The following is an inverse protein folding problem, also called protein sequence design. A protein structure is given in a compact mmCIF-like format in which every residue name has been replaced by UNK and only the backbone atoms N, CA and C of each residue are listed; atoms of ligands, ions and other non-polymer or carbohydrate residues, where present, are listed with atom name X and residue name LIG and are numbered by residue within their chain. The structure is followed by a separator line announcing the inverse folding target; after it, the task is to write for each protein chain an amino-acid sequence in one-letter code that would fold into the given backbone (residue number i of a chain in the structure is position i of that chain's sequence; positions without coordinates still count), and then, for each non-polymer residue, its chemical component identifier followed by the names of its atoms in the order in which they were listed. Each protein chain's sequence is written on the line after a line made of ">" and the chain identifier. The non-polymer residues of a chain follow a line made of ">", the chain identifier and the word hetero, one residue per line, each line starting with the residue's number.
data_IF_612528544952
#
_entry.id   IF_612528544952
#
_cell.length_a   1.000
_cell.length_b   1.000
_cell.length_c   1.000
_cell.angle_alpha   90.00
_cell.angle_beta   90.00
_cell.angle_gamma   90.00
#
_symmetry.space_group_name_H-M   'P 1'
#
loop_
_entity.id
_entity.type
_entity.pdbx_description
1 polymer ?
#
# COMPACT_ATOMS: atom_id res chain seq x y z
N UNK A 1 -25.42 -21.99 6.42
CA UNK A 1 -25.29 -20.36 6.60
C UNK A 1 -24.27 -20.39 7.24
N UNK A 2 -23.12 -19.85 6.13
CA UNK A 2 -21.88 -19.25 7.57
C UNK A 2 -21.92 -19.07 8.38
N UNK A 3 -21.81 -19.56 9.76
CA UNK A 3 -21.12 -18.96 11.00
C UNK A 3 -20.56 -18.13 11.07
N UNK A 4 -21.33 -16.92 11.97
CA UNK A 4 -20.79 -15.39 12.48
C UNK A 4 -19.49 -15.99 13.10
N UNK A 5 -18.17 -14.62 12.21
CA UNK A 5 -17.25 -14.92 13.03
C UNK A 5 -16.97 -14.94 14.73
N UNK A 6 -16.73 -15.62 15.08
CA UNK A 6 -15.90 -15.30 16.96
C UNK A 6 -14.58 -14.74 16.79
N UNK A 7 -14.91 -13.49 17.66
CA UNK A 7 -13.42 -12.68 17.90
C UNK A 7 -12.47 -13.63 18.62
N UNK A 8 -13.17 -15.19 19.85
CA UNK A 8 -11.69 -15.62 19.95
C UNK A 8 -10.99 -16.26 18.75
N UNK A 9 -12.21 -17.08 17.92
CA UNK A 9 -11.45 -18.16 16.75
C UNK A 9 -10.54 -17.31 16.23
N UNK A 10 -10.94 -15.93 15.68
CA UNK A 10 -10.24 -14.84 14.75
C UNK A 10 -8.74 -14.60 15.44
N UNK A 11 -8.79 -14.32 16.72
CA UNK A 11 -7.15 -14.23 17.67
C UNK A 11 -6.64 -15.50 17.62
N UNK A 12 -7.29 -16.61 17.48
CA UNK A 12 -6.86 -17.63 17.60
C UNK A 12 -5.89 -18.05 16.46
N UNK A 13 -6.86 -18.00 15.15
CA UNK A 13 -6.23 -18.17 13.87
C UNK A 13 -4.88 -17.39 13.62
N UNK A 14 -4.81 -15.73 14.10
CA UNK A 14 -4.26 -14.45 13.80
C UNK A 14 -2.36 -15.25 14.65
N UNK A 15 -2.54 -15.30 15.72
CA UNK A 15 -2.17 -15.86 16.61
C UNK A 15 -0.80 -16.64 16.62
N UNK A 16 -1.96 -17.98 15.77
CA UNK A 16 -1.12 -19.19 14.86
C UNK A 16 -0.34 -18.89 13.94
N UNK A 17 -0.64 -18.12 13.13
CA UNK A 17 -0.38 -17.12 11.56
C UNK A 17 1.05 -16.46 12.08
N UNK A 18 1.17 -16.17 12.95
CA UNK A 18 2.30 -15.16 13.29
C UNK A 18 2.94 -15.47 14.67
N UNK A 19 3.35 -16.47 14.78
CA UNK A 19 3.75 -16.93 16.15
C UNK A 19 5.09 -15.85 16.45
N UNK A 20 6.00 -15.82 15.32
CA UNK A 20 7.45 -15.31 15.20
C UNK A 20 7.24 -13.70 15.82
N UNK A 21 6.91 -13.49 14.78
CA UNK A 21 6.37 -11.88 15.26
C UNK A 21 5.97 -11.42 16.28
N UNK A 22 4.84 -12.36 16.79
CA UNK A 22 4.29 -11.77 18.46
C UNK A 22 5.16 -12.34 19.38
N UNK A 23 5.93 -12.92 19.61
CA UNK A 23 7.48 -13.94 20.01
C UNK A 23 8.67 -12.61 20.18
N UNK A 24 8.76 -12.03 19.31
CA UNK A 24 9.75 -10.79 18.86
C UNK A 24 9.23 -10.20 19.00
N UNK A 25 7.96 -9.11 19.48
CA UNK A 25 7.63 -8.15 19.53
C UNK A 25 7.79 -7.52 20.85
N UNK A 26 8.48 -7.02 21.61
CA UNK A 26 8.97 -6.58 22.51
C UNK A 26 8.10 -5.72 23.51
N UNK A 27 6.88 -5.13 23.17
CA UNK A 27 5.71 -4.63 24.00
C UNK A 27 5.05 -5.61 24.53
N UNK A 28 4.79 -6.73 23.55
CA UNK A 28 3.55 -7.53 24.33
C UNK A 28 4.18 -8.73 24.94
N UNK A 29 5.72 -8.42 25.69
CA UNK A 29 6.11 -8.61 27.44
C UNK A 29 5.80 -8.30 28.14
N UNK A 30 5.26 -6.97 27.97
CA UNK A 30 4.58 -6.60 29.18
C UNK A 30 2.79 -6.86 29.49
N UNK A 31 2.27 -7.47 30.38
CA UNK A 31 1.25 -7.85 30.51
C UNK A 31 0.54 -7.12 30.53
N UNK A 32 0.81 -5.68 31.10
CA UNK A 32 -0.19 -4.77 30.60
C UNK A 32 -0.44 -4.14 28.95
N UNK A 33 0.54 -3.95 28.49
CA UNK A 33 0.56 -3.87 27.17
C UNK A 33 -0.32 -4.74 26.13
N UNK A 34 -0.06 -6.25 26.69
CA UNK A 34 -0.54 -7.59 25.74
C UNK A 34 -2.46 -7.00 26.28
N UNK A 35 -2.42 -6.55 27.34
CA UNK A 35 -4.15 -6.82 27.49
C UNK A 35 -4.47 -5.31 26.90
N UNK A 36 -4.17 -4.12 26.57
CA UNK A 36 -4.33 -3.08 25.78
C UNK A 36 -4.47 -3.66 24.52
N UNK A 37 -3.50 -4.38 24.09
CA UNK A 37 -3.57 -4.67 22.53
C UNK A 37 -4.85 -5.38 22.30
N UNK A 38 -4.86 -6.43 23.19
CA UNK A 38 -6.16 -7.10 23.24
C UNK A 38 -7.35 -6.38 23.39
N UNK A 39 -7.60 -5.86 24.04
CA UNK A 39 -8.22 -4.75 24.05
C UNK A 39 -8.84 -3.96 23.02
N UNK A 40 -8.18 -3.26 22.17
CA UNK A 40 -7.84 -2.22 21.25
C UNK A 40 -8.28 -3.60 19.93
N UNK A 41 -7.91 -4.98 19.90
CA UNK A 41 -8.50 -5.67 18.68
C UNK A 41 -9.69 -6.37 18.62
N UNK A 42 -10.24 -6.23 20.26
CA UNK A 42 -11.91 -6.37 20.68
C UNK A 42 -12.45 -5.32 19.63
N UNK A 43 -12.18 -4.14 20.25
CA UNK A 43 -12.73 -2.66 20.01
C UNK A 43 -12.75 -2.84 18.17
N UNK A 44 -11.89 -3.14 17.71
CA UNK A 44 -12.04 -2.92 16.06
C UNK A 44 -12.87 -3.76 15.47
N UNK A 45 -12.99 -5.42 15.79
CA UNK A 45 -13.74 -6.29 15.62
C UNK A 45 -14.86 -5.52 15.81
N UNK A 46 -15.93 -5.60 16.97
CA UNK A 46 -16.73 -5.45 16.85
C UNK A 46 -17.25 -3.89 16.15
N UNK A 47 -16.17 -3.04 15.92
CA UNK A 47 -16.72 -1.74 14.76
C UNK A 47 -16.70 -2.30 13.92
N UNK A 48 -16.12 -3.03 13.14
CA UNK A 48 -16.28 -3.72 11.84
C UNK A 48 -17.16 -4.79 11.64
N UNK A 49 -17.86 -5.17 12.56
CA UNK A 49 -19.25 -5.97 12.42
C UNK A 49 -20.01 -4.72 12.40
N UNK A 50 -20.35 -3.92 13.67
CA UNK A 50 -21.56 -3.46 13.75
C UNK A 50 -21.11 -2.34 12.04
N UNK A 51 -20.43 -2.18 11.40
CA UNK A 51 -20.55 -1.47 10.01
C UNK A 51 -21.07 -2.36 9.19
N UNK A 52 -20.08 -3.78 9.35
CA UNK A 52 -20.69 -4.74 8.11
C UNK A 52 -22.33 -5.36 8.66
N UNK A 53 -22.85 -4.86 9.76
CA UNK A 53 -24.50 -5.42 9.93
C UNK A 53 -25.11 -4.44 9.51
N UNK A 54 -24.92 -3.08 10.37
CA UNK A 54 -25.76 -2.16 10.30
C UNK A 54 -25.66 -0.63 9.15
N UNK A 55 -24.13 -0.41 9.52
CA UNK A 55 -23.82 0.68 8.03
C UNK A 55 -24.04 0.18 6.77
N UNK A 56 -23.82 -1.10 6.04
CA UNK A 56 -24.02 -1.28 4.91
C UNK A 56 -25.58 -1.83 4.44
N UNK A 57 -26.04 -1.89 5.55
CA UNK A 57 -27.61 -1.88 5.17
C UNK A 57 -28.77 -0.71 4.88
N UNK A 58 -27.58 0.80 5.30
CA UNK A 58 -28.27 1.76 5.35
C UNK A 58 -28.36 2.14 4.02
N UNK A 59 -29.77 3.45 3.52
CA UNK A 59 -29.83 3.75 2.44
C UNK A 59 -28.64 5.03 2.09
N UNK A 60 -27.83 4.53 0.64
CA UNK A 60 -27.46 5.21 -0.18
C UNK A 60 -25.54 4.97 0.33
N UNK A 61 -25.47 3.92 1.10
CA UNK A 61 -24.63 3.18 0.83
C UNK A 61 -24.53 1.58 -0.13
N UNK A 62 -23.54 1.36 -1.26
CA UNK A 62 -24.00 0.72 -2.31
C UNK A 62 -22.64 -0.53 -2.10
N UNK A 63 -23.13 -1.02 -0.98
CA UNK A 63 -21.68 -2.34 -0.15
C UNK A 63 -23.22 -3.75 0.56
N UNK A 64 -22.15 -4.89 -0.20
CA UNK A 64 -23.07 -5.80 -0.33
C UNK A 64 -21.68 -6.97 0.55
N UNK A 65 -22.03 -7.21 2.08
CA UNK A 65 -20.73 -8.18 2.42
C UNK A 65 -20.62 -9.89 1.80
N UNK A 66 -21.28 -9.88 0.75
CA UNK A 66 -21.58 -11.11 0.36
C UNK A 66 -21.21 -11.34 -1.27
N UNK A 67 -20.69 -10.15 -1.77
CA UNK A 67 -20.43 -9.90 -3.32
C UNK A 67 -19.63 -9.02 -2.92
N UNK A 68 -18.27 -9.63 -2.05
CA UNK A 68 -17.21 -8.71 -2.19
C UNK A 68 -15.83 -9.68 -2.23
N UNK A 69 -14.65 -8.66 -2.88
CA UNK A 69 -12.91 -9.20 -2.41
C UNK A 69 -12.58 -8.76 -1.43
N UNK A 70 -11.67 -9.57 -0.59
CA UNK A 70 -11.04 -8.63 0.68
C UNK A 70 -9.86 -8.93 0.00
N UNK A 71 -8.74 -7.51 0.31
CA UNK A 71 -7.61 -8.23 0.25
C UNK A 71 -7.39 -7.86 -1.44
N UNK A 72 -7.91 -7.32 -2.34
CA UNK A 72 -7.53 -7.30 -3.99
C UNK A 72 -6.21 -6.63 -3.99
N UNK A 73 -5.01 -7.01 -4.68
CA UNK A 73 -4.34 -6.64 -5.20
C UNK A 73 -4.12 -6.25 -6.61
N UNK A 74 -3.36 -4.81 -6.83
CA UNK A 74 -3.63 -3.98 -8.23
C UNK A 74 -2.11 -4.15 -8.93
N UNK A 75 -1.77 -4.28 -9.66
CA UNK A 75 -0.33 -3.81 -10.56
C UNK A 75 -1.07 -2.20 -11.61
N UNK A 76 -0.59 -0.99 -11.87
CA UNK A 76 -1.16 -0.25 -12.32
C UNK A 76 0.11 -0.04 -13.02
N UNK A 77 0.54 -0.50 -14.70
CA UNK A 77 1.52 -0.25 -15.27
C UNK A 77 1.73 1.17 -15.84
N UNK A 78 -0.16 2.19 -15.83
CA UNK A 78 0.33 3.14 -16.65
C UNK A 78 0.56 4.27 -15.34
N UNK A 79 0.31 3.91 -14.72
CA UNK A 79 0.69 4.91 -13.40
C UNK A 79 1.89 4.18 -12.60
N UNK A 80 2.83 2.96 -13.16
CA UNK A 80 3.84 2.61 -12.16
C UNK A 80 3.37 2.45 -10.42
N UNK A 81 2.44 1.96 -10.19
CA UNK A 81 1.54 1.89 -9.29
C UNK A 81 1.50 0.34 -8.74
N UNK A 82 1.59 0.15 -7.47
CA UNK A 82 0.92 -1.40 -7.30
C UNK A 82 0.43 -1.00 -6.04
N UNK A 83 -0.70 -1.49 -5.10
CA UNK A 83 -1.31 -1.33 -4.13
C UNK A 83 -2.45 -3.04 -4.03
N UNK A 84 -2.50 -2.73 -2.37
CA UNK A 84 -4.18 -3.98 -1.53
C UNK A 84 -5.10 -3.33 -1.00
N UNK A 85 -6.09 -3.27 -1.88
CA UNK A 85 -7.53 -2.32 -0.89
C UNK A 85 -7.66 -3.62 0.14
N UNK A 86 -8.54 -3.02 1.07
CA UNK A 86 -9.36 -4.17 2.32
C UNK A 86 -10.14 -4.64 1.63
N UNK A 87 -10.96 -3.57 0.71
CA UNK A 87 -12.31 -4.69 0.43
C UNK A 87 -12.71 -3.97 -0.49
N UNK A 88 -13.20 -4.59 -1.47
CA UNK A 88 -13.38 -4.10 -2.60
C UNK A 88 -15.00 -4.72 -3.07
N UNK A 89 -16.28 -4.41 -3.33
CA UNK A 89 -17.04 -5.18 -4.39
C UNK A 89 -16.55 -5.84 -5.92
N UNK A 90 -17.26 -6.66 -5.97
CA UNK A 90 -16.47 -7.48 -7.58
C UNK A 90 -16.76 -6.83 -8.41
N UNK A 91 -18.15 -6.25 -8.66
CA UNK A 91 -18.04 -5.04 -9.99
C UNK A 91 -17.46 -4.29 -9.58
N UNK A 92 -16.07 -3.95 -9.02
CA UNK A 92 -14.95 -2.91 -8.50
C UNK A 92 -16.30 -1.31 -8.38
N UNK A 93 -17.67 -1.33 -8.50
CA UNK A 93 -18.06 -0.34 -7.97
C UNK A 93 -17.88 0.80 -6.56
N UNK A 94 -17.56 -0.10 -5.47
CA UNK A 94 -17.22 0.56 -4.27
C UNK A 94 -16.35 -0.50 -3.66
N UNK A 95 -15.72 0.23 -3.20
CA UNK A 95 -14.72 -0.27 -1.91
C UNK A 95 -13.98 0.75 -0.91
N UNK A 96 -13.56 -0.12 -0.05
CA UNK A 96 -13.22 0.35 1.32
C UNK A 96 -11.50 0.43 1.57
N UNK A 97 -11.27 1.37 2.42
CA UNK A 97 -10.27 1.43 2.93
C UNK A 97 -9.95 1.66 4.59
N UNK A 98 -9.65 0.37 5.04
CA UNK A 98 -9.47 0.90 6.45
C UNK A 98 -8.29 0.75 7.45
N UNK A 99 -8.54 1.83 8.38
CA UNK A 99 -7.34 2.31 8.61
C UNK A 99 -8.01 2.26 10.41
N UNK A 100 -7.10 1.74 11.53
CA UNK A 100 -7.01 0.91 13.20
C UNK A 100 -6.50 2.61 13.59
N UNK A 101 -5.77 3.65 13.04
CA UNK A 101 -5.62 5.10 13.92
C UNK A 101 -6.73 5.67 13.72
N UNK A 102 -6.60 7.00 14.47
CA UNK A 102 -7.45 8.11 14.64
C UNK A 102 -7.90 8.78 13.48
N UNK A 103 -9.01 8.97 13.21
CA UNK A 103 -9.24 10.33 12.26
C UNK A 103 -8.51 11.64 13.05
N UNK A 104 -8.54 12.64 11.87
CA UNK A 104 -8.28 14.00 12.74
C UNK A 104 -9.51 14.54 13.34
N UNK A 105 -9.58 15.38 14.43
CA UNK A 105 -10.41 15.86 15.41
C UNK A 105 -10.22 17.46 15.08
N UNK A 106 -11.39 17.96 14.51
CA UNK A 106 -11.49 18.91 14.37
C UNK A 106 -12.04 19.74 15.62
N UNK A 107 -11.16 20.52 16.87
CA UNK A 107 -11.57 20.81 17.80
C UNK A 107 -12.78 22.22 17.87
N UNK A 108 -12.97 22.50 16.55
CA UNK A 108 -14.42 23.59 16.58
C UNK A 108 -15.53 22.94 16.37
N UNK A 109 -15.74 21.61 15.85
CA UNK A 109 -17.08 21.16 15.35
C UNK A 109 -17.58 19.70 15.84
N UNK A 110 -16.44 19.03 16.60
CA UNK A 110 -16.61 17.90 17.33
C UNK A 110 -16.69 16.69 16.54
N UNK A 111 -15.83 17.22 14.46
CA UNK A 111 -16.48 16.73 13.74
C UNK A 111 -14.92 15.58 13.61
N UNK A 112 -15.02 14.19 13.42
CA UNK A 112 -13.84 13.59 12.73
C UNK A 112 -13.83 13.69 11.40
N UNK A 113 -12.61 13.98 10.81
CA UNK A 113 -12.53 13.86 9.56
C UNK A 113 -11.44 12.85 8.95
N UNK A 114 -11.37 12.35 7.66
CA UNK A 114 -10.51 11.61 7.02
C UNK A 114 -9.14 11.84 7.18
N UNK A 115 -7.88 11.52 7.99
CA UNK A 115 -6.79 12.75 7.40
C UNK A 115 -6.16 12.35 5.97
N UNK A 116 -5.37 13.63 5.60
CA UNK A 116 -5.22 14.01 4.16
C UNK A 116 -4.90 13.42 3.52
N UNK A 117 -3.53 12.07 4.37
CA UNK A 117 -2.74 11.12 3.43
C UNK A 117 -3.28 9.96 3.44
N UNK A 118 -4.57 9.61 4.22
CA UNK A 118 -5.29 8.59 4.01
C UNK A 118 -6.30 8.55 2.90
N UNK A 119 -6.68 10.41 2.67
CA UNK A 119 -7.91 10.52 1.21
C UNK A 119 -6.91 10.03 -0.10
N UNK A 120 -5.44 10.17 -0.07
CA UNK A 120 -4.82 10.67 -0.96
C UNK A 120 -4.26 8.82 -1.36
N UNK A 121 -3.84 7.81 -0.31
CA UNK A 121 -4.28 6.51 -0.85
C UNK A 121 -5.61 6.03 -1.85
N UNK A 122 -6.60 6.73 -1.33
CA UNK A 122 -7.85 6.46 -1.61
C UNK A 122 -8.14 6.57 -3.02
N UNK A 123 -7.66 8.32 -3.14
CA UNK A 123 -7.48 8.61 -4.65
C UNK A 123 -6.50 7.98 -5.43
N UNK A 124 -5.64 7.52 -5.00
CA UNK A 124 -4.56 6.74 -5.62
C UNK A 124 -5.48 5.35 -6.36
N UNK A 125 -6.23 4.59 -5.39
CA UNK A 125 -6.63 3.46 -5.82
C UNK A 125 -7.74 3.76 -6.63
N UNK A 126 -8.72 4.91 -6.63
CA UNK A 126 -9.98 5.08 -7.78
C UNK A 126 -8.62 5.57 -9.12
N UNK A 127 -8.04 5.76 -9.44
CA UNK A 127 -6.76 5.96 -10.63
C UNK A 127 -6.61 4.85 -10.79
N UNK A 128 -5.78 3.82 -10.06
CA UNK A 128 -5.63 2.42 -10.26
C UNK A 128 -6.50 1.64 -11.25
N UNK A 129 -7.55 1.86 -10.08
CA UNK A 129 -9.21 1.36 -10.91
C UNK A 129 -9.44 2.05 -12.30
N UNK A 130 -9.53 3.18 -12.51
CA UNK A 130 -9.71 3.99 -13.53
C UNK A 130 -9.30 2.87 -14.61
N UNK A 131 -7.06 3.45 -14.67
CA UNK A 131 -6.49 2.99 -15.47
C UNK A 131 -6.36 1.80 -15.59
N UNK A 132 -6.26 0.78 -14.90
CA UNK A 132 -5.91 -0.74 -14.94
C UNK A 132 -7.28 -1.31 -14.96
N UNK A 133 -8.48 -1.10 -14.81
CA UNK A 133 -9.34 -2.06 -14.68
C UNK A 133 -10.82 -0.78 -15.88
N UNK A 134 -10.35 0.03 -16.59
CA UNK A 134 -11.47 0.79 -17.20
C UNK A 134 -12.38 1.22 -16.05
N UNK A 135 -12.52 1.62 -15.31
CA UNK A 135 -14.11 1.70 -14.28
C UNK A 135 -14.26 3.38 -14.32
N UNK A 136 -15.30 4.04 -14.73
CA UNK A 136 -15.25 4.98 -14.68
C UNK A 136 -15.69 5.82 -13.18
N UNK A 137 -15.02 6.40 -13.36
CA UNK A 137 -15.22 7.64 -12.14
C UNK A 137 -16.06 7.88 -10.76
N UNK A 138 -16.94 8.37 -12.44
CA UNK A 138 -18.03 8.54 -11.61
C UNK A 138 -19.26 7.16 -10.90
N UNK A 139 -18.98 6.29 -11.36
CA UNK A 139 -19.35 4.86 -10.34
C UNK A 139 -18.75 4.08 -9.29
N UNK A 140 -17.53 4.87 -8.72
CA UNK A 140 -17.13 4.55 -8.17
C UNK A 140 -17.43 5.01 -6.83
N UNK A 141 -17.69 4.24 -5.36
CA UNK A 141 -17.86 4.62 -4.47
C UNK A 141 -16.90 4.40 -3.33
N UNK A 142 -16.13 5.54 -3.34
CA UNK A 142 -14.85 4.51 -2.11
C UNK A 142 -15.33 5.41 -1.30
N UNK A 143 -14.60 4.40 0.20
CA UNK A 143 -15.08 4.46 1.62
C UNK A 143 -13.99 4.84 2.33
N UNK A 144 -13.62 5.39 3.39
CA UNK A 144 -12.75 5.35 4.79
C UNK A 144 -13.46 4.70 6.07
N UNK A 145 -12.57 3.38 6.15
CA UNK A 145 -13.17 3.03 7.31
C UNK A 145 -12.39 3.25 8.57
N UNK A 146 -12.69 4.09 9.23
CA UNK A 146 -12.09 3.98 10.93
C UNK A 146 -12.13 3.27 11.71
N UNK A 147 -11.57 1.93 12.03
CA UNK A 147 -12.03 0.64 12.75
C UNK A 147 -11.96 1.08 14.33
N UNK A 148 -11.09 2.30 14.52
CA UNK A 148 -10.86 3.25 15.96
C UNK A 148 -12.93 3.53 16.36
N UNK A 149 -13.76 3.76 15.29
CA UNK A 149 -14.52 4.05 15.44
C UNK A 149 -15.57 3.32 14.28
N UNK A 150 -17.13 3.03 14.96
CA UNK A 150 -18.06 2.69 13.45
C UNK A 150 -18.15 3.73 12.84
N UNK A 151 -17.37 4.15 11.83
CA UNK A 151 -17.71 5.53 10.84
C UNK A 151 -16.99 4.95 9.49
N UNK A 152 -17.84 5.08 8.54
CA UNK A 152 -17.27 4.89 7.35
C UNK A 152 -17.78 6.01 6.57
N UNK A 153 -16.38 6.76 6.31
CA UNK A 153 -16.95 7.93 5.47
C UNK A 153 -16.99 7.94 3.76
N UNK A 154 -17.97 8.13 3.66
CA UNK A 154 -17.86 8.16 1.90
C UNK A 154 -17.15 9.17 1.29
N UNK A 155 -16.51 8.99 0.25
CA UNK A 155 -15.44 10.08 -0.32
C UNK A 155 -15.68 10.05 -1.77
N UNK A 156 -16.17 11.32 -2.11
CA UNK A 156 -16.23 11.97 -3.46
C UNK A 156 -15.00 12.61 -3.91
N UNK A 157 -13.98 12.06 -4.73
CA UNK A 157 -13.36 12.97 -5.65
C UNK A 157 -13.61 13.54 -6.47
N UNK A 158 -13.47 14.98 -7.03
CA UNK A 158 -13.39 15.03 -8.32
C UNK A 158 -12.07 14.63 -9.21
N UNK A 159 -12.23 15.12 -10.13
CA UNK A 159 -11.11 15.12 -11.18
C UNK A 159 -9.88 15.86 -11.10
N UNK A 160 -9.84 16.94 -10.80
CA UNK A 160 -8.74 18.19 -10.30
C UNK A 160 -7.83 17.15 -8.85
N UNK A 161 -8.81 16.61 -8.11
CA UNK A 161 -8.25 15.50 -6.87
C UNK A 161 -7.53 14.84 -7.17
N UNK A 162 -8.21 14.03 -8.40
CA UNK A 162 -7.32 12.71 -8.89
C UNK A 162 -5.64 12.97 -9.42
N UNK A 163 -6.35 14.18 -10.70
CA UNK A 163 -5.33 14.81 -11.11
C UNK A 163 -3.92 15.24 -10.79
N UNK A 164 -4.29 16.04 -9.41
CA UNK A 164 -3.21 16.57 -8.46
C UNK A 164 -2.58 15.55 -7.68
N UNK A 165 -3.14 14.21 -7.59
CA UNK A 165 -2.39 13.17 -6.78
C UNK A 165 -1.59 13.00 -7.76
N UNK A 166 -2.13 12.42 -8.93
CA UNK A 166 -1.08 12.00 -10.11
C UNK A 166 0.10 12.68 -10.45
N UNK A 167 0.04 14.13 -10.64
CA UNK A 167 0.95 15.06 -10.57
C UNK A 167 2.12 15.17 -9.14
N UNK A 168 1.63 14.38 -8.27
CA UNK A 168 2.33 14.82 -6.94
C UNK A 168 3.46 13.04 -6.93
N UNK A 169 2.66 12.18 -7.62
CA UNK A 169 3.40 11.07 -7.52
C UNK A 169 4.37 11.13 -8.97
N UNK A 170 4.15 11.89 -10.13
CA UNK A 170 5.24 12.44 -11.12
C UNK A 170 6.13 12.94 -10.33
N UNK A 171 6.28 14.12 -9.79
CA UNK A 171 6.92 14.81 -9.06
C UNK A 171 7.99 14.04 -8.50
N UNK A 172 7.65 12.87 -7.42
CA UNK A 172 7.96 12.16 -6.77
C UNK A 172 9.54 11.67 -7.62
N UNK A 173 8.90 10.58 -8.46
CA UNK A 173 9.36 9.91 -9.78
C UNK A 173 10.50 10.37 -10.09
N UNK A 174 9.80 12.05 -10.62
CA UNK A 174 10.96 12.36 -11.11
C UNK A 174 12.27 13.05 -10.21
N UNK A 175 11.94 13.62 -8.89
CA UNK A 175 12.83 13.76 -8.09
C UNK A 175 13.99 12.69 -8.46
N UNK A 176 13.06 11.65 -8.18
CA UNK A 176 14.03 10.05 -7.82
C UNK A 176 15.03 9.76 -9.18
N UNK A 177 14.71 9.80 -10.30
CA UNK A 177 14.82 9.98 -11.52
C UNK A 177 16.39 11.05 -11.84
N UNK A 178 16.41 12.40 -10.78
CA UNK A 178 16.80 13.48 -10.99
C UNK A 178 18.24 13.04 -10.17
N UNK A 179 18.00 12.53 -9.23
CA UNK A 179 19.14 11.67 -8.97
C UNK A 179 19.86 10.65 -9.46
N UNK A 180 18.88 9.38 -9.94
CA UNK A 180 19.91 9.00 -10.77
C UNK A 180 20.70 9.36 -12.23
N UNK A 181 19.53 10.31 -12.53
CA UNK A 181 20.34 11.08 -13.84
C UNK A 181 21.94 12.37 -13.23
N UNK A 182 21.30 12.75 -12.21
CA UNK A 182 23.22 13.55 -12.09
C UNK A 182 23.68 12.89 -11.14
N UNK A 183 23.70 12.01 -10.76
CA UNK A 183 24.70 11.25 -10.06
C UNK A 183 25.92 11.59 -9.49
N UNK A 184 25.50 12.62 -8.26
CA UNK A 184 26.29 14.00 -7.80
C UNK A 184 25.79 13.96 -6.56
N UNK A 185 26.06 14.00 -5.68
CA UNK A 185 25.54 14.74 -4.49
C UNK A 185 24.94 15.98 -3.82
N UNK A 186 26.14 16.48 -4.60
CA UNK A 186 24.96 18.15 -4.90
C UNK A 186 23.89 18.28 -5.14
N UNK A 187 23.38 17.31 -6.21
CA UNK A 187 21.72 17.59 -6.73
C UNK A 187 20.97 16.76 -5.38
N UNK A 188 21.35 15.51 -4.50
CA UNK A 188 20.73 15.71 -3.60
C UNK A 188 20.45 16.37 -2.35
N UNK A 189 21.59 16.90 -1.91
CA UNK A 189 22.04 18.24 -1.37
C UNK A 189 20.69 19.66 -1.53
N UNK A 190 20.77 19.54 -3.01
CA UNK A 190 19.54 20.63 -3.76
C UNK A 190 18.19 20.24 -3.05
N UNK A 191 17.85 18.43 -3.28
CA UNK A 191 16.48 18.64 -3.37
C UNK A 191 16.43 18.74 -2.04
N UNK A 192 17.31 18.11 -0.81
CA UNK A 192 16.47 17.55 0.14
C UNK A 192 16.78 19.25 1.09
N UNK A 193 17.31 20.35 0.67
CA UNK A 193 17.43 21.74 1.10
C UNK A 193 15.75 22.34 0.53
N UNK A 194 14.87 21.62 0.32
CA UNK A 194 13.86 21.76 -0.13
C UNK A 194 13.00 21.51 1.00
N UNK A 195 13.21 20.72 1.72
CA UNK A 195 13.02 20.04 3.19
C UNK A 195 12.64 21.23 4.12
N UNK A 196 12.06 22.27 4.39
CA UNK A 196 11.84 23.40 4.99
C UNK A 196 10.51 23.90 5.24
N UNK A 197 10.31 24.72 5.99
CA UNK A 197 8.65 25.41 6.58
C UNK A 197 8.27 26.58 5.38
N UNK A 198 9.43 27.16 5.04
CA UNK A 198 9.25 28.44 3.75
C UNK A 198 8.60 27.88 2.50
N UNK A 199 9.41 26.34 1.93
CA UNK A 199 8.74 25.81 1.06
C UNK A 199 7.62 24.63 1.19
N UNK A 200 7.62 23.97 1.71
CA UNK A 200 6.44 23.33 1.79
C UNK A 200 5.23 23.45 2.73
N UNK A 201 5.56 25.34 3.28
CA UNK A 201 3.96 25.98 3.59
C UNK A 201 3.44 26.23 2.27
N UNK A 202 3.42 25.77 1.28
CA UNK A 202 2.51 26.48 0.50
C UNK A 202 1.07 26.49 0.28
N UNK A 203 0.61 26.28 1.78
CA UNK A 203 -0.61 26.62 1.64
C UNK A 203 -1.12 28.04 2.83
N UNK A 204 0.10 28.46 3.49
CA UNK A 204 0.53 29.71 4.09
C UNK A 204 -0.35 29.34 5.62
N UNK A 205 0.04 28.31 6.40
CA UNK A 205 -0.31 27.96 7.23
C UNK A 205 0.03 28.62 8.14
N UNK A 206 -1.40 29.20 9.72
CA UNK A 206 -0.75 30.22 10.34
C UNK A 206 -1.16 29.46 11.78
N UNK A 207 -1.20 30.31 13.28
CA UNK A 207 -1.39 29.84 14.12
C UNK A 207 -0.51 28.89 14.92
N UNK A 208 -1.51 28.39 16.07
CA UNK A 208 -1.06 27.58 17.01
C UNK A 208 -0.59 26.06 16.26
N UNK A 209 -1.29 25.51 15.71
CA UNK A 209 -1.10 24.08 14.76
C UNK A 209 0.32 24.23 14.05
N UNK A 210 0.55 25.11 13.07
CA UNK A 210 1.52 25.73 12.18
C UNK A 210 2.66 25.31 13.45
N UNK A 211 2.91 26.40 14.07
CA UNK A 211 3.72 26.81 15.25
C UNK A 211 4.41 25.60 15.88
N UNK A 212 3.50 24.55 16.71
CA UNK A 212 3.75 23.65 17.44
C UNK A 212 3.87 22.28 16.57
N UNK A 213 3.48 21.89 15.58
CA UNK A 213 3.56 20.70 15.22
C UNK A 213 4.26 20.83 13.97
N UNK A 214 3.57 21.43 12.84
CA UNK A 214 4.14 20.94 11.73
C UNK A 214 5.53 22.12 11.50
N UNK A 215 5.42 23.30 11.42
CA UNK A 215 7.03 23.93 11.48
C UNK A 215 7.93 23.25 12.64
N UNK A 216 7.95 22.76 13.47
CA UNK A 216 9.20 22.01 14.06
C UNK A 216 9.37 21.02 13.28
N UNK A 217 8.28 19.78 13.20
CA UNK A 217 8.28 18.81 12.27
C UNK A 217 9.08 18.91 11.25
N UNK A 218 8.83 19.66 10.47
CA UNK A 218 9.75 19.99 9.14
C UNK A 218 11.35 20.73 9.51
N UNK A 219 11.14 21.37 10.11
CA UNK A 219 12.51 22.05 10.59
C UNK A 219 13.70 21.41 10.91
N UNK A 220 13.33 19.60 11.62
CA UNK A 220 14.15 19.01 12.43
C UNK A 220 15.29 18.66 11.45
N UNK A 221 14.64 18.06 10.18
CA UNK A 221 15.47 17.84 9.21
C UNK A 221 17.15 18.79 9.12
N UNK A 222 16.71 20.08 8.79
CA UNK A 222 17.46 21.27 8.49
C UNK A 222 18.36 21.68 9.93
N UNK A 223 17.98 21.46 10.93
CA UNK A 223 18.67 21.57 12.55
C UNK A 223 19.64 20.14 12.77
N UNK A 224 19.10 19.89 12.11
CA UNK A 224 19.88 18.13 12.15
C UNK A 224 21.06 18.36 11.41
N UNK A 225 21.06 18.62 10.16
CA UNK A 225 21.60 18.77 9.35
C UNK A 225 22.77 19.69 9.02
N UNK A 226 22.61 21.00 9.95
CA UNK A 226 23.33 22.23 10.35
C UNK A 226 24.17 21.33 11.83
N UNK A 227 24.11 20.42 12.26
CA UNK A 227 25.00 20.20 13.42
C UNK A 227 25.96 18.94 12.97
N UNK A 228 25.51 18.20 11.63
CA UNK A 228 27.00 17.80 10.98
C UNK A 228 28.02 18.53 10.09
N UNK A 229 29.22 17.99 10.63
CA UNK A 229 30.22 18.83 10.13
C UNK A 229 30.27 18.53 8.78
N UNK A 230 31.67 19.09 7.62
CA UNK A 230 31.25 19.02 6.35
C UNK A 230 31.61 17.22 6.30
N UNK A 231 32.28 16.56 6.77
CA UNK A 231 32.46 15.43 6.10
C UNK A 231 31.39 14.23 6.59
N UNK A 232 30.66 14.36 7.32
CA UNK A 232 29.11 13.66 7.76
C UNK A 232 28.07 14.32 6.86
N UNK A 233 28.40 15.50 6.47
CA UNK A 233 27.16 16.21 5.22
C UNK A 233 27.40 14.87 4.06
N UNK A 234 28.90 15.15 3.60
CA UNK A 234 28.98 14.57 2.23
C UNK A 234 29.16 12.96 2.51
N UNK A 235 29.66 12.33 3.75
CA UNK A 235 28.91 11.04 3.74
C UNK A 235 27.45 10.31 3.67
N UNK A 236 26.57 11.90 4.35
CA UNK A 236 25.02 11.76 4.46
C UNK A 236 24.78 11.61 2.95
N UNK A 237 24.96 12.62 1.77
CA UNK A 237 24.29 12.78 0.79
C UNK A 237 24.78 11.59 -0.25
N UNK A 238 26.04 11.59 0.26
CA UNK A 238 26.37 10.20 -0.94
C UNK A 238 26.06 8.80 -0.84
N UNK A 239 25.86 8.55 0.57
CA UNK A 239 25.08 7.25 1.06
C UNK A 239 23.11 7.16 0.52
N UNK A 240 22.72 8.61 0.51
CA UNK A 240 21.45 8.87 0.18
C UNK A 240 21.47 8.71 -1.38
N UNK A 241 22.52 9.44 -2.19
CA UNK A 241 22.72 9.08 -3.25
C UNK A 241 22.35 7.67 -3.93
N UNK A 242 23.51 7.06 -3.41
CA UNK A 242 23.15 5.20 -3.29
C UNK A 242 22.29 4.89 -3.45
N UNK A 243 21.23 5.30 -2.18
CA UNK A 243 20.31 4.28 -1.55
C UNK A 243 19.44 4.59 -2.40
N UNK A 244 19.07 5.90 -3.25
CA UNK A 244 18.20 6.13 -3.90
C UNK A 244 18.37 5.39 -5.32
N UNK A 245 19.62 5.51 -6.11
CA UNK A 245 19.66 5.02 -7.51
C UNK A 245 19.56 3.06 -7.37
N UNK A 246 20.14 2.42 -6.35
CA UNK A 246 19.66 1.31 -5.54
C UNK A 246 18.24 0.84 -6.07
N UNK A 247 17.41 1.70 -5.24
CA UNK A 247 16.05 1.91 -5.14
C UNK A 247 15.09 1.93 -6.55
N UNK A 248 15.85 3.14 -6.95
CA UNK A 248 15.30 3.60 -8.58
C UNK A 248 15.65 2.21 -9.73
N UNK A 249 17.14 1.48 -9.22
CA UNK A 249 17.14 0.20 -10.83
C UNK A 249 16.61 -0.70 -10.10
N UNK A 250 16.25 -1.07 -8.57
CA UNK A 250 15.31 -2.03 -8.57
C UNK A 250 14.10 -2.24 -8.99
N UNK A 251 13.55 -1.21 -8.86
CA UNK A 251 12.63 -0.87 -9.83
C UNK A 251 11.88 -0.72 -11.41
N UNK A 252 13.26 0.01 -11.60
CA UNK A 252 13.06 0.27 -13.27
C UNK A 252 14.01 -0.90 -13.99
N UNK A 253 14.80 -1.31 -13.22
CA UNK A 253 15.84 -2.50 -14.23
C UNK A 253 17.33 -1.53 -14.65
N UNK A 254 18.37 -2.41 -14.66
CA UNK A 254 19.41 -1.84 -15.30
C UNK A 254 19.93 -3.09 -16.79
N UNK A 255 19.52 -2.66 -17.61
CA UNK A 255 19.87 -3.01 -19.12
C UNK A 255 20.83 -3.79 -19.42
N UNK A 256 22.45 -3.13 -18.48
CA UNK A 256 23.50 -3.34 -18.32
C UNK A 256 24.06 -4.29 -17.58
N UNK A 257 22.66 -4.77 -16.60
CA UNK A 257 22.91 -5.26 -15.25
C UNK A 257 22.89 -6.91 -15.59
N UNK A 258 23.75 -7.85 -15.18
CA UNK A 258 23.75 -9.32 -15.44
C UNK A 258 22.69 -9.79 -14.64
N UNK A 259 22.47 -9.04 -13.28
CA UNK A 259 22.12 -9.74 -12.24
C UNK A 259 20.57 -8.73 -12.21
N UNK A 260 19.39 -8.88 -12.65
CA UNK A 260 18.40 -8.33 -12.56
C UNK A 260 17.83 -8.87 -10.99
N UNK A 261 17.13 -7.83 -10.22
CA UNK A 261 16.06 -8.00 -8.85
C UNK A 261 15.37 -7.20 -8.53
N UNK A 262 14.90 -7.77 -8.07
CA UNK A 262 13.21 -6.60 -7.43
C UNK A 262 12.30 -7.09 -8.46
N UNK A 263 11.24 -5.60 -8.71
CA UNK A 263 10.51 -5.62 -9.38
C UNK A 263 10.79 -5.84 -10.94
N UNK A 264 11.99 -5.36 -11.24
CA UNK A 264 12.22 -4.97 -12.78
C UNK A 264 12.52 -6.65 -13.19
N UNK A 265 13.05 -7.63 -12.19
CA UNK A 265 13.18 -9.02 -12.92
C UNK A 265 11.85 -9.49 -13.31
N UNK A 266 10.41 -9.12 -13.05
CA UNK A 266 9.24 -9.29 -13.66
C UNK A 266 9.18 -9.68 -14.83
N UNK A 267 9.75 -8.63 -15.85
CA UNK A 267 9.43 -7.86 -16.88
C UNK A 267 10.91 -7.89 -17.58
N UNK A 268 12.01 -8.12 -17.37
CA UNK A 268 13.66 -8.06 -17.83
C UNK A 268 13.97 -9.51 -17.46
N UNK A 269 13.77 -10.11 -16.69
CA UNK A 269 14.24 -11.43 -17.02
C UNK A 269 13.74 -12.40 -17.41
N UNK A 270 14.77 -13.30 -17.83
CA UNK A 270 14.37 -14.29 -19.17
C UNK A 270 14.15 -15.55 -18.54
N UNK A 271 13.03 -16.56 -18.71
CA UNK A 271 12.74 -17.85 -18.57
C UNK A 271 13.89 -18.08 -17.50
N UNK A 272 14.92 -18.63 -18.33
CA UNK A 272 15.78 -19.17 -17.28
C UNK A 272 16.25 -18.71 -16.46
N UNK A 273 16.29 -17.49 -16.13
CA UNK A 273 16.67 -16.55 -15.00
C UNK A 273 15.77 -16.24 -13.74
N UNK A 274 14.33 -16.58 -14.14
CA UNK A 274 13.14 -16.70 -13.28
C UNK A 274 13.45 -18.19 -12.69
N UNK A 275 13.74 -19.06 -13.50
CA UNK A 275 13.15 -20.50 -13.13
C UNK A 275 14.78 -20.85 -11.86
N UNK A 276 16.26 -19.76 -12.06
CA UNK A 276 16.88 -20.22 -11.15
C UNK A 276 16.76 -19.42 -10.09
N UNK A 277 16.01 -17.98 -10.32
CA UNK A 277 14.96 -17.42 -8.91
C UNK A 277 14.63 -17.76 -8.41
N UNK A 278 13.59 -18.95 -8.98
CA UNK A 278 12.60 -19.52 -8.12
C UNK A 278 11.18 -18.70 -8.37
N UNK A 279 11.05 -17.84 -9.20
CA UNK A 279 9.89 -16.56 -9.17
C UNK A 279 9.02 -16.79 -10.53
N UNK A 280 8.89 -18.32 -10.93
CA UNK A 280 8.35 -18.64 -11.47
C UNK A 280 7.50 -20.01 -11.57
N UNK A 281 6.79 -20.54 -11.76
CA UNK A 281 6.19 -21.80 -11.68
C UNK A 281 5.40 -21.73 -13.24
N UNK A 282 6.15 -23.21 -13.65
CA UNK A 282 6.32 -23.05 -15.26
C UNK A 282 5.76 -25.04 -15.44
N UNK A 283 5.38 -24.84 -16.71
CA UNK A 283 4.81 -26.13 -17.34
C UNK A 283 3.29 -26.71 -16.56
N UNK A 284 2.73 -25.40 -15.92
CA UNK A 284 1.63 -25.41 -15.45
C UNK A 284 0.41 -26.43 -16.25
N UNK A 285 -0.42 -27.40 -16.08
CA UNK A 285 -1.58 -27.60 -16.34
C UNK A 285 -3.15 -26.98 -15.47
N UNK A 286 -4.24 -26.12 -16.53
CA UNK A 286 -5.17 -26.02 -15.58
C UNK A 286 -6.15 -27.29 -15.44
N UNK A 287 -6.29 -27.28 -14.28
CA UNK A 287 -7.36 -28.48 -13.55
C UNK A 287 -8.56 -27.90 -14.19
N UNK A 288 -9.02 -26.67 -13.28
CA UNK A 288 -10.22 -26.33 -13.35
C UNK A 288 -10.27 -24.68 -13.58
N UNK A 289 -11.08 -24.18 -13.82
CA UNK A 289 -11.17 -22.80 -14.69
C UNK A 289 -12.67 -22.07 -14.59
N UNK A 290 -12.77 -21.55 -13.60
CA UNK A 290 -14.14 -20.67 -12.98
C UNK A 290 -13.59 -19.14 -12.81
N UNK A 291 -12.87 -18.76 -14.16
CA UNK A 291 -12.38 -17.39 -14.21
C UNK A 291 -13.75 -16.59 -14.56
N UNK A 292 -14.56 -16.93 -15.33
CA UNK A 292 -15.70 -16.14 -15.64
C UNK A 292 -16.81 -15.97 -14.73
N UNK A 293 -16.65 -17.08 -13.53
CA UNK A 293 -17.75 -16.73 -12.60
C UNK A 293 -18.16 -15.41 -12.10
N UNK A 294 -19.16 -14.82 -11.99
CA UNK A 294 -18.94 -13.78 -11.04
C UNK A 294 -19.05 -13.82 -9.56
N UNK A 295 -19.52 -15.24 -9.28
CA UNK A 295 -19.42 -15.42 -7.72
C UNK A 295 -18.23 -16.48 -7.38
N UNK A 296 -16.93 -16.21 -7.06
CA UNK A 296 -15.80 -16.99 -7.00
C UNK A 296 -15.05 -17.29 -8.45
N UNK A 297 -14.57 -16.28 -8.67
CA UNK A 297 -13.86 -16.28 -9.89
C UNK A 297 -12.37 -17.10 -9.35
N UNK A 298 -12.10 -18.87 -9.46
CA UNK A 298 -11.12 -19.02 -9.53
C UNK A 298 -9.79 -20.05 -10.46
N UNK A 299 -8.97 -20.44 -10.58
CA UNK A 299 -8.44 -20.91 -11.95
C UNK A 299 -7.50 -22.04 -10.81
N UNK A 300 -7.92 -22.93 -10.93
CA UNK A 300 -6.79 -24.16 -9.74
C UNK A 300 -5.86 -24.92 -10.99
N UNK A 301 -4.28 -25.00 -10.67
CA UNK A 301 -3.33 -25.17 -11.84
C UNK A 301 -2.64 -26.72 -11.06
N UNK A 302 -2.18 -27.47 -11.90
CA UNK A 302 -1.79 -28.97 -11.41
C UNK A 302 0.11 -27.84 -11.63
N UNK A 303 0.68 -28.21 -10.69
CA UNK A 303 2.21 -27.99 -10.75
C UNK A 303 3.03 -29.30 -10.99
N UNK A 304 3.79 -29.31 -12.20
CA UNK A 304 4.63 -30.53 -12.47
C UNK A 304 5.60 -30.88 -10.96
N UNK A 305 5.94 -31.83 -11.17
CA UNK A 305 6.90 -32.59 -9.98
C UNK A 305 8.26 -32.22 -10.72
N UNK A 306 8.67 -30.88 -10.25
CA UNK A 306 10.36 -30.50 -10.65
C UNK A 306 10.94 -30.93 -9.88
N UNK A 307 12.48 -30.72 -10.32
CA UNK A 307 13.78 -31.24 -9.75
C UNK A 307 14.04 -30.97 -8.12
N UNK A 308 14.57 -31.43 -7.54
CA UNK A 308 15.06 -31.27 -5.77
C UNK A 308 15.39 -30.01 -5.77
N UNK A 309 16.15 -28.99 -6.43
CA UNK A 309 17.25 -28.17 -6.25
C UNK A 309 16.28 -26.77 -6.91
N UNK A 310 15.18 -27.41 -7.14
CA UNK A 310 13.94 -26.02 -7.72
C UNK A 310 13.41 -25.50 -6.78
N UNK A 311 13.61 -24.58 -5.90
CA UNK A 311 12.64 -24.18 -4.81
C UNK A 311 11.81 -22.64 -5.02
N UNK A 312 10.65 -23.24 -5.74
CA UNK A 312 9.73 -22.06 -5.77
C UNK A 312 9.92 -21.08 -4.54
N UNK A 313 9.70 -19.41 -5.24
CA UNK A 313 9.36 -18.32 -3.95
C UNK A 313 8.00 -17.77 -4.01
N UNK A 314 7.08 -18.41 -4.21
CA UNK A 314 5.77 -18.13 -4.17
C UNK A 314 4.84 -18.65 -2.03
N UNK A 315 4.39 -17.48 -1.83
CA UNK A 315 3.43 -17.42 -0.95
C UNK A 315 1.95 -17.30 -1.11
N UNK A 316 0.94 -17.83 -0.05
CA UNK A 316 0.11 -17.49 -0.21
C UNK A 316 -0.76 -16.19 -0.34
N UNK A 317 -0.84 -15.61 -1.09
CA UNK A 317 -1.56 -13.76 -1.36
C UNK A 317 -0.76 -12.87 -2.29
N UNK A 318 -0.08 -13.98 -3.21
CA UNK A 318 1.14 -13.29 -3.82
C UNK A 318 0.09 -12.87 -4.65
N UNK A 319 0.59 -11.97 -5.51
CA UNK A 319 -0.25 -11.15 -6.97
C UNK A 319 0.78 -11.81 -7.86
N UNK A 320 0.36 -12.56 -9.19
CA UNK A 320 1.19 -13.09 -10.28
C UNK A 320 0.16 -13.19 -11.39
N UNK A 321 0.91 -13.43 -12.28
CA UNK A 321 0.81 -13.30 -14.07
C UNK A 321 0.70 -14.62 -14.39
N UNK A 322 -0.73 -14.58 -15.00
CA UNK A 322 -0.57 -16.32 -15.89
C UNK A 322 -0.56 -16.14 -17.22
N UNK A 323 0.58 -16.48 -17.99
CA UNK A 323 0.76 -16.19 -19.11
C UNK A 323 0.87 -17.80 -20.15
N UNK A 324 0.46 -17.69 -21.49
CA UNK A 324 0.96 -19.05 -22.34
C UNK A 324 2.37 -18.99 -22.38
N UNK A 325 2.75 -20.07 -22.78
CA UNK A 325 4.25 -20.51 -23.07
C UNK A 325 4.17 -20.40 -24.71
N UNK A 326 4.69 -19.13 -25.59
CA UNK A 326 4.95 -19.24 -26.78
C UNK A 326 5.77 -19.73 -27.11
N UNK A 327 5.97 -20.99 -28.14
CA UNK A 327 7.13 -21.96 -28.32
C UNK A 327 7.48 -20.97 -29.76
N UNK A 328 8.08 -20.33 -29.45
CA UNK A 328 8.41 -19.34 -31.11
C UNK A 328 10.11 -19.50 -30.57
#
# INVERSE_FOLDING_TARGET
>A
GEKEPDYTECMKKAFRQYPIELAACEELRNPQKEKEVAQDCRMHFEHIRETVQETFLQPGYNLDKNDAVLEPSYICEALGIQGRLDYMQRDMSSFIEMKSGKADEYAMQGRLEPKENNRVQMLLYMAVLEYSMGQERRSMHPYLLYTRYPLLYPARASWAQVRRIINLRNCIVASEYGVQLHNHPSFTQRLLAQINPSVLNQKGLQGRFWEQYLKPSISRFGERMELLTPLERTYFYTLYNFITKELYTSKSGDVNCESRTGASALWLSTLDEKRDAGEILYDLTIVENHASQAHKAFIILSIPQYEETFLPNFRNGDVVVLYERNNG
#
